data_IF_084462023025
#
_entry.id   IF_084462023025
#
_cell.length_a   1.000
_cell.length_b   1.000
_cell.length_c   1.000
_cell.angle_alpha   90.00
_cell.angle_beta   90.00
_cell.angle_gamma   90.00
#
_symmetry.space_group_name_H-M   'P 1'
#
loop_
_entity.id
_entity.type
_entity.pdbx_description
1 polymer ?
#
# COMPACT_ATOMS: atom_id res chain seq x y z
N UNK A 1 -16.08 -0.79 5.65
CA UNK A 1 -15.08 -1.63 6.60
C UNK A 1 -15.41 -0.24 7.66
N UNK A 2 -15.36 -0.81 8.96
CA UNK A 2 -15.22 0.10 9.73
C UNK A 2 -13.89 0.20 10.77
N UNK A 3 -13.15 0.62 10.60
CA UNK A 3 -11.89 0.71 11.72
C UNK A 3 -12.85 0.38 12.99
N UNK A 4 -11.11 -0.73 13.52
CA UNK A 4 -11.36 -0.55 15.29
C UNK A 4 -10.20 0.34 15.84
N UNK A 5 -10.44 0.70 17.17
CA UNK A 5 -9.62 1.42 17.82
C UNK A 5 -9.03 0.16 18.70
N UNK A 6 -7.52 0.34 18.96
CA UNK A 6 -6.92 -0.53 19.27
C UNK A 6 -5.85 0.50 20.24
N UNK A 7 -5.98 0.48 21.61
CA UNK A 7 -4.87 1.21 22.24
C UNK A 7 -3.41 0.24 21.95
N UNK A 8 -3.21 -1.05 21.79
CA UNK A 8 -1.97 -2.05 21.69
C UNK A 8 -1.56 -1.20 20.69
N UNK A 9 -2.34 -1.26 18.67
CA UNK A 9 -1.53 -1.14 18.06
C UNK A 9 -1.42 0.51 18.06
N UNK A 10 -1.89 1.75 18.57
CA UNK A 10 -1.38 2.81 19.02
C UNK A 10 -0.65 2.85 19.71
N UNK A 11 -0.01 1.94 20.68
CA UNK A 11 1.49 1.77 21.04
C UNK A 11 2.22 1.60 20.04
N UNK A 12 2.14 0.58 19.55
CA UNK A 12 3.21 0.11 18.55
C UNK A 12 3.41 0.90 17.69
N UNK A 13 2.79 1.73 16.98
CA UNK A 13 2.42 2.46 15.36
C UNK A 13 3.52 3.49 16.20
N UNK A 14 3.45 3.98 17.59
CA UNK A 14 4.20 5.30 18.15
C UNK A 14 5.60 4.84 18.15
N UNK A 15 5.61 3.16 18.41
CA UNK A 15 6.95 2.55 18.49
C UNK A 15 7.61 2.31 16.90
N UNK A 16 6.79 1.85 15.98
CA UNK A 16 7.36 2.28 14.79
C UNK A 16 7.73 3.37 14.07
N UNK A 17 7.40 4.59 14.79
CA UNK A 17 8.28 5.82 14.50
C UNK A 17 9.74 6.10 14.82
N UNK A 18 10.79 5.30 13.83
CA UNK A 18 11.97 5.30 14.52
C UNK A 18 12.85 5.78 13.33
N UNK A 19 13.84 6.43 14.28
CA UNK A 19 15.04 7.82 13.53
C UNK A 19 15.81 7.33 14.00
N UNK A 20 17.17 6.43 13.04
CA UNK A 20 18.27 6.52 13.36
C UNK A 20 19.00 7.76 12.54
N UNK A 21 20.41 7.50 12.47
CA UNK A 21 21.10 8.60 11.55
C UNK A 21 21.16 8.55 10.26
N UNK A 22 20.91 7.88 9.67
CA UNK A 22 20.95 6.92 8.78
C UNK A 22 19.62 6.49 8.23
N UNK A 23 18.71 6.30 8.53
CA UNK A 23 17.35 6.30 7.88
C UNK A 23 15.91 6.80 8.94
N UNK A 24 14.90 6.87 8.68
CA UNK A 24 13.95 7.07 9.37
C UNK A 24 13.01 5.68 8.82
N UNK A 25 12.62 4.96 9.81
CA UNK A 25 10.91 4.20 9.39
C UNK A 25 9.92 4.56 10.19
N UNK A 26 8.38 4.78 9.33
CA UNK A 26 7.66 5.41 9.36
C UNK A 26 6.47 3.77 9.17
N UNK A 27 6.29 3.06 10.60
CA UNK A 27 5.22 2.25 10.43
C UNK A 27 3.69 2.14 10.74
N UNK A 28 2.66 1.81 10.26
CA UNK A 28 1.06 1.65 10.90
C UNK A 28 0.83 0.46 10.87
N UNK A 29 -0.12 0.43 11.77
CA UNK A 29 -0.76 -1.00 11.76
C UNK A 29 -2.10 -0.54 12.05
N UNK A 30 -3.70 -0.92 11.52
CA UNK A 30 -4.70 -0.61 11.32
C UNK A 30 -5.44 -1.90 11.18
N UNK A 31 -6.42 -2.01 12.59
CA UNK A 31 -7.63 -3.52 12.73
C UNK A 31 -9.06 -2.80 11.71
N UNK A 32 -9.51 -3.77 10.79
CA UNK A 32 -10.91 -2.81 9.99
C UNK A 32 -11.90 -4.71 10.74
N UNK A 33 -13.47 -4.14 10.61
CA UNK A 33 -14.09 -4.87 10.83
C UNK A 33 -14.71 -5.08 9.06
N UNK A 34 -14.94 -6.23 8.79
CA UNK A 34 -15.67 -6.39 7.55
C UNK A 34 -17.26 -6.70 8.33
N UNK A 35 -17.29 -6.81 9.05
CA UNK A 35 -18.96 -6.85 9.20
C UNK A 35 -19.59 -6.06 8.78
N UNK A 36 -20.48 -5.97 8.08
CA UNK A 36 -21.85 -5.09 7.34
C UNK A 36 -22.73 -4.59 8.09
N UNK A 37 -22.43 -3.42 8.80
CA UNK A 37 -23.15 -2.60 9.90
C UNK A 37 -24.81 -3.18 9.47
N UNK A 38 -25.93 -3.15 10.17
CA UNK A 38 -27.37 -2.88 10.12
C UNK A 38 -27.66 -2.03 9.02
N UNK A 39 -27.37 -1.40 9.10
CA UNK A 39 -27.97 0.25 7.57
C UNK A 39 -26.83 -0.70 6.32
N UNK A 40 -25.88 -0.92 6.33
CA UNK A 40 -25.10 -1.76 5.17
C UNK A 40 -25.86 -3.26 4.69
N UNK A 41 -26.89 -3.80 5.97
CA UNK A 41 -27.18 -4.73 5.50
C UNK A 41 -28.49 -4.58 4.73
N UNK A 42 -29.60 -3.56 5.64
CA UNK A 42 -30.42 -3.20 5.15
C UNK A 42 -30.89 -2.63 3.68
N UNK A 43 -29.86 -1.73 3.16
CA UNK A 43 -29.00 -1.30 2.10
C UNK A 43 -28.52 -2.73 1.32
N UNK A 44 -28.33 -3.53 1.45
CA UNK A 44 -27.76 -4.86 0.51
C UNK A 44 -28.93 -5.78 0.12
N UNK A 45 -29.62 -5.93 1.18
CA UNK A 45 -31.51 -6.50 0.97
C UNK A 45 -31.93 -5.74 0.33
N UNK A 46 -31.89 -4.43 0.31
CA UNK A 46 -33.13 -3.36 -0.76
C UNK A 46 -32.84 -3.86 -2.03
N UNK A 47 -31.19 -3.55 -2.02
CA UNK A 47 -30.38 -3.26 -3.39
C UNK A 47 -30.90 -5.07 -4.14
N UNK A 48 -30.73 -5.72 -3.31
CA UNK A 48 -30.89 -7.42 -3.86
C UNK A 48 -32.53 -7.76 -3.87
N UNK A 49 -33.73 -6.63 -3.42
CA UNK A 49 -34.85 -7.06 -3.32
C UNK A 49 -35.89 -5.83 -4.28
N UNK A 50 -35.23 -5.74 -4.61
CA UNK A 50 -35.56 -5.19 -6.44
C UNK A 50 -35.75 -5.99 -7.37
N UNK A 51 -37.23 -6.91 -7.32
CA UNK A 51 -37.41 -8.20 -8.23
C UNK A 51 -37.20 -7.48 -9.54
N UNK A 52 -36.62 -8.39 -10.60
CA UNK A 52 -36.77 -8.38 -11.71
C UNK A 52 -35.50 -8.90 -12.44
N UNK A 53 -34.33 -9.54 -12.02
CA UNK A 53 -33.44 -10.31 -12.52
C UNK A 53 -33.11 -11.54 -12.10
N UNK A 54 -33.16 -12.43 -13.63
CA UNK A 54 -32.95 -13.72 -14.32
C UNK A 54 -31.45 -14.06 -13.89
N UNK A 55 -30.85 -15.51 -13.71
CA UNK A 55 -29.71 -15.50 -13.58
C UNK A 55 -28.87 -15.57 -14.90
N UNK A 56 -29.10 -15.19 -15.94
CA UNK A 56 -29.18 -14.63 -17.49
C UNK A 56 -28.73 -13.17 -17.40
N UNK A 57 -29.15 -12.39 -16.87
CA UNK A 57 -29.17 -11.12 -17.18
C UNK A 57 -28.29 -10.31 -16.07
N UNK A 58 -27.12 -11.01 -15.45
CA UNK A 58 -25.96 -10.77 -15.18
C UNK A 58 -25.04 -10.05 -16.32
N UNK A 59 -25.61 -8.95 -17.16
CA UNK A 59 -24.29 -8.02 -17.47
C UNK A 59 -23.73 -6.85 -17.02
N UNK A 60 -22.28 -6.91 -16.69
CA UNK A 60 -21.87 -6.12 -16.04
C UNK A 60 -22.66 -4.65 -16.13
N UNK A 61 -22.33 -3.76 -15.60
CA UNK A 61 -22.69 -2.10 -15.33
C UNK A 61 -21.18 -1.97 -15.60
N UNK A 62 -21.04 -1.91 -17.26
CA UNK A 62 -19.91 -0.94 -17.88
C UNK A 62 -21.00 0.26 -17.78
N UNK A 63 -20.66 1.21 -18.11
CA UNK A 63 -21.06 2.72 -17.77
C UNK A 63 -22.13 2.92 -19.28
N UNK A 64 -23.42 2.73 -19.27
CA UNK A 64 -23.94 3.40 -20.73
C UNK A 64 -23.19 3.98 -21.97
N UNK A 65 -23.05 3.85 -23.10
CA UNK A 65 -22.37 4.12 -24.07
C UNK A 65 -23.27 4.47 -24.54
N UNK A 66 -23.29 5.94 -24.29
CA UNK A 66 -24.20 7.15 -25.13
C UNK A 66 -23.75 7.40 -26.56
N UNK A 67 -24.24 6.58 -27.52
CA UNK A 67 -24.46 6.86 -28.59
C UNK A 67 -24.93 7.84 -28.86
N UNK A 68 -24.37 9.19 -29.56
CA UNK A 68 -24.58 10.51 -30.11
C UNK A 68 -23.92 11.50 -30.99
N UNK A 69 -24.23 11.87 -32.18
CA UNK A 69 -24.24 12.92 -32.93
C UNK A 69 -23.04 13.54 -33.00
N UNK A 70 -22.44 13.37 -34.10
CA UNK A 70 -21.32 14.31 -34.98
C UNK A 70 -20.20 15.38 -34.90
N UNK A 71 -18.97 15.84 -35.05
CA UNK A 71 -18.52 16.85 -35.27
C UNK A 71 -17.54 17.01 -34.35
N UNK A 72 -16.42 18.09 -35.08
CA UNK A 72 -15.32 17.74 -34.34
C UNK A 72 -14.20 18.63 -33.69
N UNK A 73 -13.55 18.55 -32.82
CA UNK A 73 -12.67 19.40 -32.26
C UNK A 73 -11.68 19.26 -30.88
N UNK A 74 -10.58 18.43 -30.85
CA UNK A 74 -9.73 18.71 -29.94
C UNK A 74 -9.86 17.46 -28.67
N UNK A 75 -8.78 16.79 -28.30
CA UNK A 75 -8.83 15.84 -26.91
C UNK A 75 -9.08 14.42 -26.53
N UNK A 76 -8.44 13.70 -27.66
CA UNK A 76 -8.61 12.21 -27.36
C UNK A 76 -7.22 11.85 -26.73
N UNK A 77 -7.51 10.88 -25.86
CA UNK A 77 -6.67 10.34 -24.73
C UNK A 77 -5.97 11.20 -23.64
N UNK A 78 -5.77 10.37 -22.91
CA UNK A 78 -6.65 8.71 -22.37
C UNK A 78 -6.90 8.78 -20.29
N UNK A 79 -8.02 8.51 -20.18
CA UNK A 79 -7.82 7.98 -19.10
C UNK A 79 -8.70 6.65 -18.99
N UNK A 80 -7.74 5.40 -19.56
CA UNK A 80 -7.76 3.74 -19.40
C UNK A 80 -7.70 3.47 -17.67
N UNK A 81 -8.75 3.78 -17.01
CA UNK A 81 -8.73 2.81 -15.96
C UNK A 81 -9.49 1.96 -16.62
N UNK A 82 -8.60 1.01 -16.59
CA UNK A 82 -9.08 -0.47 -17.12
C UNK A 82 -7.72 -0.92 -17.51
N UNK A 83 -7.53 -1.62 -16.53
CA UNK A 83 -7.10 -3.39 -16.32
C UNK A 83 -5.30 -3.42 -16.43
N UNK A 84 -4.64 -3.23 -15.01
CA UNK A 84 -3.67 -4.36 -14.69
C UNK A 84 -3.69 -4.45 -12.89
N UNK A 85 -4.39 -3.99 -11.69
CA UNK A 85 -4.47 -3.58 -10.76
C UNK A 85 -3.86 -5.15 -10.06
N UNK A 86 -4.18 -6.03 -10.73
CA UNK A 86 -4.28 -7.43 -10.52
C UNK A 86 -2.92 -7.75 -10.31
N UNK A 87 -1.55 -7.26 -10.67
CA UNK A 87 0.12 -7.42 -10.56
C UNK A 87 0.38 -7.31 -9.73
N UNK A 88 -0.14 -5.96 -8.74
CA UNK A 88 0.66 -5.28 -7.70
C UNK A 88 0.00 -5.70 -6.35
N UNK A 89 -1.11 -6.83 -6.42
CA UNK A 89 -1.43 -7.91 -5.42
C UNK A 89 -0.72 -9.33 -5.18
N UNK A 90 -0.31 -9.67 -4.58
CA UNK A 90 0.55 -10.79 -4.29
C UNK A 90 0.27 -11.65 -3.19
N UNK A 91 -0.24 -12.99 -2.55
CA UNK A 91 -0.42 -14.11 -2.28
C UNK A 91 0.41 -14.52 -1.40
N UNK A 92 0.58 -14.24 0.04
CA UNK A 92 1.98 -14.75 0.79
C UNK A 92 1.80 -16.10 0.99
N UNK A 93 2.92 -16.92 1.24
CA UNK A 93 2.55 -18.64 1.40
C UNK A 93 2.50 -18.99 2.36
N UNK A 94 2.87 -17.87 3.79
CA UNK A 94 2.25 -18.14 4.91
C UNK A 94 2.98 -16.90 6.12
N UNK A 95 2.23 -17.32 7.49
CA UNK A 95 2.59 -16.15 8.36
C UNK A 95 3.97 -15.61 8.64
N UNK A 96 4.75 -17.65 8.98
CA UNK A 96 6.29 -17.24 9.32
C UNK A 96 6.62 -16.51 7.67
N UNK A 97 6.45 -16.57 6.83
CA UNK A 97 7.42 -15.97 5.73
C UNK A 97 7.49 -14.45 5.80
N UNK A 98 5.72 -13.64 5.74
CA UNK A 98 5.92 -12.56 5.87
C UNK A 98 6.82 -11.76 7.50
N UNK A 99 6.90 -12.89 8.39
CA UNK A 99 7.20 -12.13 9.72
C UNK A 99 8.49 -12.44 9.34
N UNK A 100 9.30 -13.28 8.59
CA UNK A 100 10.79 -12.80 8.16
C UNK A 100 10.82 -12.02 7.55
N UNK A 101 10.33 -12.05 6.65
CA UNK A 101 10.85 -10.46 5.63
C UNK A 101 10.38 -9.49 6.36
N UNK A 102 9.64 -8.76 7.38
CA UNK A 102 9.26 -8.19 8.03
C UNK A 102 10.28 -7.95 9.09
N UNK A 103 10.71 -8.45 9.78
CA UNK A 103 12.23 -9.27 10.83
C UNK A 103 12.90 -8.47 10.38
N UNK A 104 13.59 -9.20 8.97
CA UNK A 104 14.85 -8.45 7.77
C UNK A 104 14.90 -7.28 7.97
N UNK A 105 13.84 -6.57 7.37
CA UNK A 105 14.08 -4.91 6.86
C UNK A 105 14.33 -4.34 8.03
N UNK A 106 13.50 -4.77 9.25
CA UNK A 106 13.58 -3.83 10.36
C UNK A 106 14.68 -3.94 11.40
N UNK A 107 15.24 -5.61 10.96
CA UNK A 107 16.34 -5.61 12.23
C UNK A 107 17.57 -4.99 11.34
N UNK A 108 17.35 -4.71 10.19
CA UNK A 108 18.56 -3.87 9.38
C UNK A 108 18.70 -2.71 9.15
N UNK A 109 17.47 -1.98 9.18
CA UNK A 109 17.33 -0.57 9.75
C UNK A 109 17.07 -0.44 10.89
N UNK A 110 16.51 -1.07 11.50
CA UNK A 110 16.08 -0.63 13.29
C UNK A 110 17.35 -0.72 14.48
N UNK A 111 17.87 -2.32 13.83
CA UNK A 111 18.38 -2.76 14.68
C UNK A 111 17.80 -3.07 16.21
N UNK A 112 18.77 -2.63 17.42
CA UNK A 112 18.00 -2.85 18.31
C UNK A 112 16.94 -2.36 18.85
N UNK A 113 16.70 -1.19 18.47
CA UNK A 113 15.13 -0.23 18.66
C UNK A 113 14.41 -1.55 18.26
N UNK A 114 13.98 -2.23 16.84
CA UNK A 114 13.42 -3.26 16.72
C UNK A 114 13.66 -4.58 17.57
N UNK A 115 14.82 -4.84 18.30
CA UNK A 115 14.81 -6.13 18.65
C UNK A 115 13.72 -6.13 20.17
N UNK A 116 13.75 -4.80 20.98
CA UNK A 116 12.96 -4.65 22.02
C UNK A 116 11.57 -4.40 21.84
N UNK A 117 11.16 -4.19 20.42
CA UNK A 117 9.58 -3.68 20.07
C UNK A 117 9.35 -5.20 19.50
N UNK A 118 10.32 -5.59 18.88
CA UNK A 118 9.78 -7.06 17.81
C UNK A 118 8.64 -7.81 18.96
N UNK A 119 8.98 -8.32 19.57
CA UNK A 119 7.76 -9.49 20.93
C UNK A 119 6.42 -8.77 20.94
N UNK A 120 6.59 -7.44 21.56
CA UNK A 120 4.72 -6.85 21.52
C UNK A 120 4.32 -6.36 20.47
N UNK A 121 4.86 -6.20 19.16
CA UNK A 121 4.24 -5.94 17.94
C UNK A 121 3.97 -7.00 17.23
N UNK A 122 4.60 -8.57 17.81
CA UNK A 122 3.92 -9.23 17.09
C UNK A 122 2.89 -9.96 17.51
N UNK A 123 3.07 -10.07 19.49
CA UNK A 123 1.92 -10.36 19.84
C UNK A 123 0.72 -9.32 20.57
N UNK A 124 1.19 -7.90 19.76
CA UNK A 124 -0.33 -7.63 19.31
C UNK A 124 -1.06 -7.62 18.17
N UNK A 125 -0.30 -7.66 17.11
CA UNK A 125 -0.85 -8.73 15.95
C UNK A 125 -1.81 -9.72 16.18
N UNK A 126 -1.26 -10.59 16.72
CA UNK A 126 -1.73 -11.69 16.99
C UNK A 126 -2.93 -11.95 17.87
N UNK A 127 -2.56 -11.36 18.80
CA UNK A 127 -4.47 -11.34 19.68
C UNK A 127 -5.20 -10.30 19.14
N UNK A 128 -5.22 -9.48 17.58
CA UNK A 128 -6.39 -8.73 17.31
C UNK A 128 -6.42 -9.12 15.88
N UNK A 129 -6.23 -10.65 15.42
CA UNK A 129 -5.78 -11.12 14.14
C UNK A 129 -6.17 -12.76 14.10
N UNK A 130 -5.30 -13.68 15.36
CA UNK A 130 -5.23 -14.73 15.08
C UNK A 130 -4.49 -15.23 13.83
N UNK A 131 -3.17 -14.53 13.71
CA UNK A 131 -1.99 -14.89 12.57
C UNK A 131 -2.05 -16.19 11.30
N UNK A 132 -2.52 -17.28 12.36
CA UNK A 132 -2.12 -18.85 12.21
C UNK A 132 -3.56 -19.08 11.19
N UNK A 133 -4.44 -17.98 11.40
CA UNK A 133 -5.86 -18.33 10.38
C UNK A 133 -5.97 -17.61 9.59
N UNK A 134 -5.18 -16.52 9.16
CA UNK A 134 -4.74 -15.53 8.19
C UNK A 134 -4.99 -16.09 6.85
N UNK A 135 -5.57 -15.64 5.85
CA UNK A 135 -4.98 -15.38 4.26
C UNK A 135 -4.05 -14.10 4.49
N UNK A 136 -2.66 -13.91 3.87
CA UNK A 136 -2.17 -13.16 3.52
C UNK A 136 -1.76 -12.57 2.39
N UNK A 137 -2.04 -10.75 2.05
CA UNK A 137 -1.57 -10.30 1.28
C UNK A 137 -0.54 -9.26 0.78
N UNK A 138 -0.23 -9.07 0.07
CA UNK A 138 0.99 -8.21 -0.22
C UNK A 138 0.67 -7.48 -1.03
N UNK A 139 0.76 -6.05 -1.49
CA UNK A 139 0.63 -4.71 -2.60
C UNK A 139 2.10 -4.19 -2.49
N UNK A 140 2.66 -4.76 -3.55
CA UNK A 140 3.43 -4.22 -4.37
C UNK A 140 2.96 -3.00 -5.07
N UNK A 141 3.17 -2.30 -5.06
CA UNK A 141 3.29 -1.47 -6.59
C UNK A 141 4.08 -1.02 -7.25
N UNK A 142 3.67 -0.83 -8.88
CA UNK A 142 5.05 -0.82 -10.01
C UNK A 142 5.62 0.57 -9.50
N UNK A 143 7.07 0.43 -10.11
CA UNK A 143 7.76 2.15 -9.81
C UNK A 143 7.43 3.09 -10.05
N UNK A 144 5.85 3.06 -11.21
CA UNK A 144 5.79 4.21 -11.99
C UNK A 144 4.11 4.55 -11.74
N UNK A 145 3.70 3.71 -10.59
CA UNK A 145 2.46 3.71 -10.10
C UNK A 145 2.61 4.10 -8.76
N UNK A 146 3.64 3.82 -7.90
CA UNK A 146 3.49 3.66 -6.56
C UNK A 146 3.31 5.65 -6.14
N UNK A 147 2.53 5.64 -4.90
CA UNK A 147 2.57 7.23 -4.84
C UNK A 147 3.30 7.00 -3.29
N UNK A 148 3.87 6.06 -3.15
CA UNK A 148 4.98 6.65 -2.10
C UNK A 148 6.54 5.68 -2.42
N UNK A 149 6.51 5.99 -3.98
CA UNK A 149 7.53 6.08 -4.78
C UNK A 149 8.41 7.61 -4.61
N UNK A 150 8.48 7.92 -3.37
CA UNK A 150 9.62 9.28 -3.05
C UNK A 150 10.63 8.83 -3.71
N UNK A 151 11.71 9.59 -4.09
CA UNK A 151 12.90 9.67 -4.06
C UNK A 151 13.54 9.15 -2.90
N UNK A 152 14.45 8.58 -2.24
CA UNK A 152 14.95 7.99 -1.01
C UNK A 152 14.27 6.86 0.03
N UNK A 153 13.20 6.29 -0.64
CA UNK A 153 12.51 5.12 0.11
C UNK A 153 14.15 4.06 -0.22
N UNK A 154 14.24 3.69 1.16
CA UNK A 154 15.36 2.26 0.97
C UNK A 154 14.57 1.01 0.55
N UNK A 155 13.04 1.02 1.65
CA UNK A 155 12.23 -0.19 1.48
C UNK A 155 10.96 0.31 1.57
N UNK A 156 9.65 -0.39 1.19
CA UNK A 156 8.45 -0.34 1.50
C UNK A 156 7.46 -1.88 1.54
N UNK A 157 6.77 -1.56 2.63
CA UNK A 157 6.09 -3.08 2.45
C UNK A 157 4.72 -2.88 2.81
N UNK A 158 3.58 -3.49 2.01
CA UNK A 158 2.12 -3.27 2.46
C UNK A 158 1.50 -4.31 2.84
N UNK A 159 1.15 -5.23 3.99
CA UNK A 159 0.63 -6.66 3.89
C UNK A 159 -0.73 -5.97 4.69
N UNK A 160 -1.73 -6.95 4.18
CA UNK A 160 -2.98 -7.06 4.48
C UNK A 160 -3.28 -9.06 5.22
N UNK A 161 -3.87 -8.91 6.17
CA UNK A 161 -3.77 -10.08 6.80
C UNK A 161 -5.63 -10.17 7.16
N UNK A 162 -5.92 -10.98 6.36
CA UNK A 162 -7.47 -11.19 6.70
C UNK A 162 -8.18 -12.56 7.38
N UNK A 163 -8.37 -12.17 8.40
CA UNK A 163 -9.00 -13.67 8.94
C UNK A 163 -10.76 -13.67 8.72
N UNK A 164 -10.81 -14.98 7.69
CA UNK A 164 -12.39 -15.09 7.37
C UNK A 164 -13.42 -15.15 8.43
N UNK A 165 -12.93 -16.09 9.60
CA UNK A 165 -13.63 -16.02 10.74
C UNK A 165 -14.18 -15.04 11.58
N UNK A 166 -13.35 -14.14 11.24
CA UNK A 166 -13.55 -12.85 12.34
C UNK A 166 -14.59 -12.15 11.45
N UNK A 167 -13.94 -12.12 10.10
CA UNK A 167 -14.54 -10.75 8.85
C UNK A 167 -13.73 -9.99 9.71
N UNK A 168 -12.56 -9.76 9.46
CA UNK A 168 -11.64 -8.97 10.41
C UNK A 168 -10.37 -8.32 9.24
N UNK A 169 -9.89 -7.26 9.10
CA UNK A 169 -8.39 -7.38 8.27
C UNK A 169 -7.65 -6.44 9.04
N UNK A 170 -6.03 -6.81 9.29
CA UNK A 170 -5.43 -5.66 9.56
C UNK A 170 -4.60 -5.63 8.54
N UNK A 171 -4.09 -4.20 8.22
CA UNK A 171 -3.23 -3.65 7.44
C UNK A 171 -2.11 -3.39 8.37
N UNK A 172 -1.41 -3.60 7.73
CA UNK A 172 0.38 -3.50 8.37
C UNK A 172 0.98 -2.75 7.14
N UNK A 173 1.31 -1.71 6.83
CA UNK A 173 2.18 -0.65 6.06
C UNK A 173 3.33 -0.36 6.91
N UNK A 174 4.86 -0.23 6.27
CA UNK A 174 6.13 0.36 6.87
C UNK A 174 6.81 0.67 5.77
N UNK A 175 7.54 1.45 6.07
CA UNK A 175 8.47 2.04 4.69
C UNK A 175 9.79 2.85 5.55
N UNK A 176 10.76 2.15 5.26
CA UNK A 176 11.99 3.39 5.46
C UNK A 176 12.51 4.20 4.51
N UNK A 177 12.97 5.66 4.94
CA UNK A 177 12.81 6.25 3.76
C UNK A 177 14.97 7.20 4.72
N UNK A 178 15.60 7.22 3.34
CA UNK A 178 16.94 8.00 3.91
C UNK A 178 16.82 9.76 4.08
N UNK A 179 16.56 10.11 5.27
CA UNK A 179 16.35 11.63 5.90
C UNK A 179 17.24 12.34 4.95
N UNK A 180 18.84 11.90 4.91
CA UNK A 180 20.04 12.70 4.06
C UNK A 180 19.41 12.42 2.34
N UNK A 181 18.91 12.27 1.69
CA UNK A 181 18.67 11.82 0.45
C UNK A 181 18.23 13.25 0.01
N UNK A 182 19.22 13.77 -0.68
CA UNK A 182 19.19 15.62 -1.60
C UNK A 182 18.83 14.90 -3.03
N UNK A 183 17.33 14.90 -3.44
CA UNK A 183 17.15 14.86 -4.78
C UNK A 183 18.24 15.51 -5.54
N UNK A 184 18.52 14.68 -6.30
CA UNK A 184 19.93 15.84 -7.35
C UNK A 184 18.64 16.90 -8.52
N UNK A 185 18.55 18.26 -7.93
CA UNK A 185 17.95 19.16 -8.65
C UNK A 185 19.49 19.54 -9.71
N UNK A 186 18.73 18.98 -10.85
CA UNK A 186 19.64 19.08 -11.67
C UNK A 186 20.12 19.93 -12.33
N UNK A 187 20.75 21.29 -12.21
CA UNK A 187 21.48 22.07 -12.24
C UNK A 187 22.86 21.17 -12.20
N UNK A 188 23.14 20.69 -13.24
CA UNK A 188 24.45 20.00 -13.87
C UNK A 188 25.44 21.31 -14.34
N UNK A 189 26.16 21.00 -13.78
CA UNK A 189 27.23 22.31 -13.43
C UNK A 189 27.51 22.61 -15.24
N UNK A 190 27.41 24.16 -15.84
CA UNK A 190 28.01 24.21 -16.59
C UNK A 190 29.63 23.99 -17.10
N UNK A 191 29.89 22.84 -17.86
CA UNK A 191 31.30 22.35 -17.86
C UNK A 191 30.89 23.54 -19.06
N UNK A 192 31.31 24.85 -19.27
CA UNK A 192 31.54 25.77 -20.60
C UNK A 192 32.94 25.00 -21.28
N UNK A 193 32.78 24.44 -22.22
CA UNK A 193 34.31 24.33 -22.99
C UNK A 193 35.05 25.52 -23.62
N UNK A 194 35.59 26.11 -22.65
CA UNK A 194 36.45 27.01 -23.27
C UNK A 194 37.22 26.33 -23.63
N UNK A 195 36.81 26.67 -25.57
CA UNK A 195 38.03 26.36 -26.31
C UNK A 195 39.04 27.48 -26.02
N UNK A 196 40.43 27.21 -25.22
CA UNK A 196 41.26 28.22 -25.22
C UNK A 196 41.97 28.01 -27.03
N UNK A 197 42.10 29.01 -27.76
CA UNK A 197 43.04 28.89 -28.67
C UNK A 197 44.76 29.25 -28.25
N UNK A 198 45.16 28.48 -28.83
CA UNK A 198 46.40 28.63 -28.37
C UNK A 198 47.73 28.10 -30.03
N UNK A 199 47.84 28.75 -30.69
CA UNK A 199 49.02 29.00 -31.34
C UNK A 199 50.40 28.59 -31.22
N UNK A 200 50.88 27.74 -31.29
CA UNK A 200 52.18 27.46 -32.08
C UNK A 200 53.24 25.63 -32.43
N UNK A 201 53.56 25.86 -33.50
CA UNK A 201 54.89 26.03 -33.96
C UNK A 201 55.17 25.28 -34.80
#
# INVERSE_FOLDING_TARGET
>A
MKLLESTRLEAINTALSIKTGDSKIIGRIESYSCKMTGIEKQHYKRFNAEEGVTPHDLQALSPPQTSLGTSPAQGYLSRSISGDESHEFSKEPSSTWMRNAVDGNLSATAGDHYRTLRSSLWAAINDEITLDECDIYSYNPDFASDPFGEDGCLWSFNYFMYNKKLKRIVFFTCRAINPLYVPDSGVGSDYAMDEDDEDAY
#
